data_IF_516844684695
#
_entry.id   IF_516844684695
#
_cell.length_a   1.000
_cell.length_b   1.000
_cell.length_c   1.000
_cell.angle_alpha   90.00
_cell.angle_beta   90.00
_cell.angle_gamma   90.00
#
_symmetry.space_group_name_H-M   'P 1'
#
loop_
_entity.id
_entity.type
_entity.pdbx_description
1 polymer ?
#
# COMPACT_ATOMS: atom_id res chain seq x y z
N UNK A 1 -22.30 -7.96 -0.68
CA UNK A 1 -21.95 -8.19 0.80
C UNK A 1 -20.29 -7.90 0.95
N UNK A 2 -20.16 -7.57 1.94
CA UNK A 2 -18.42 -6.82 1.72
C UNK A 2 -17.48 -7.96 2.17
N UNK A 3 -16.36 -7.56 2.51
CA UNK A 3 -14.97 -8.69 3.29
C UNK A 3 -15.15 -8.77 4.40
N UNK A 4 -15.34 -10.13 4.92
CA UNK A 4 -15.18 -10.33 6.77
C UNK A 4 -13.20 -10.15 6.85
N UNK A 5 -12.61 -9.94 8.20
CA UNK A 5 -11.50 -10.27 8.37
C UNK A 5 -11.15 -11.56 7.87
N UNK A 6 -10.52 -11.79 7.28
CA UNK A 6 -9.54 -13.36 6.75
C UNK A 6 -8.36 -14.11 7.88
N UNK A 7 -8.35 -13.31 8.48
CA UNK A 7 -6.87 -14.09 9.78
C UNK A 7 -7.67 -13.42 11.11
N UNK A 8 -7.37 -14.67 11.82
CA UNK A 8 -7.77 -14.54 13.23
C UNK A 8 -6.96 -13.58 14.44
N UNK A 9 -7.37 -12.71 15.29
CA UNK A 9 -6.13 -11.86 16.02
C UNK A 9 -7.15 -12.07 16.83
N UNK A 10 -6.16 -12.04 18.06
CA UNK A 10 -6.44 -11.75 19.40
C UNK A 10 -7.04 -10.15 19.97
N UNK A 11 -8.29 -10.47 20.53
CA UNK A 11 -8.48 -9.02 20.51
C UNK A 11 -8.09 -7.89 21.75
N UNK A 12 -7.08 -8.92 22.53
CA UNK A 12 -6.28 -7.98 23.84
C UNK A 12 -5.33 -7.27 23.30
N UNK A 13 -4.34 -7.85 21.94
CA UNK A 13 -3.34 -7.08 21.67
C UNK A 13 -3.48 -7.13 20.61
N UNK A 14 -4.29 -6.95 19.58
CA UNK A 14 -4.60 -6.11 18.06
C UNK A 14 -5.21 -5.45 18.01
N UNK A 15 -5.28 -4.50 17.59
CA UNK A 15 -5.93 -3.27 16.47
C UNK A 15 -6.91 -3.60 15.17
N UNK A 16 -7.93 -3.38 14.96
CA UNK A 16 -8.19 -3.65 13.23
C UNK A 16 -8.98 -2.34 13.14
N UNK A 17 -8.69 -2.32 11.53
CA UNK A 17 -9.11 -1.20 10.55
C UNK A 17 -10.09 -1.74 9.23
N UNK A 18 -10.42 -1.30 8.93
CA UNK A 18 -10.92 -1.96 7.51
C UNK A 18 -11.41 -0.33 6.60
N UNK A 19 -11.16 -0.57 5.24
CA UNK A 19 -11.87 0.28 3.87
C UNK A 19 -13.08 -0.05 3.42
N UNK A 20 -14.40 0.54 3.46
CA UNK A 20 -15.33 -0.56 2.42
C UNK A 20 -15.12 0.53 0.95
N UNK A 21 -16.04 -0.48 0.31
CA UNK A 21 -16.26 0.17 -1.13
C UNK A 21 -15.37 1.39 -1.75
N UNK A 22 -14.15 1.72 -1.13
CA UNK A 22 -13.24 3.12 -2.08
C UNK A 22 -13.21 2.52 -3.20
N UNK A 23 -13.70 3.69 -3.73
CA UNK A 23 -13.15 4.20 -5.52
C UNK A 23 -11.32 4.43 -5.38
N UNK A 24 -10.91 3.31 -6.26
CA UNK A 24 -9.55 3.41 -5.98
C UNK A 24 -9.19 2.22 -6.96
N UNK A 25 -7.41 2.16 -7.43
CA UNK A 25 -7.19 1.37 -8.07
C UNK A 25 -6.72 -0.25 -6.91
N UNK A 26 -7.50 -1.35 -7.42
CA UNK A 26 -7.67 -2.20 -6.36
C UNK A 26 -5.87 -2.95 -6.57
N UNK A 27 -5.71 -2.84 -7.89
CA UNK A 27 -3.84 -3.07 -8.31
C UNK A 27 -3.06 -2.17 -8.23
N UNK A 28 -3.07 -1.00 -7.49
CA UNK A 28 -2.41 -0.30 -6.55
C UNK A 28 -2.31 -0.46 -5.40
N UNK A 29 -3.56 -0.45 -4.86
CA UNK A 29 -3.79 -1.07 -2.97
C UNK A 29 -3.15 -2.64 -3.12
N UNK A 30 -2.94 -3.62 -3.76
CA UNK A 30 -2.52 -4.68 -3.88
C UNK A 30 -0.96 -4.69 -3.54
N UNK A 31 -0.19 -3.33 -4.39
CA UNK A 31 1.31 -3.32 -4.29
C UNK A 31 1.54 -2.56 -2.94
N UNK A 32 0.85 -1.48 -2.74
CA UNK A 32 0.73 -0.68 -1.27
C UNK A 32 0.42 -1.72 -0.50
N UNK A 33 -0.44 -2.48 0.13
CA UNK A 33 -0.76 -3.48 0.98
C UNK A 33 0.73 -4.37 1.15
N UNK A 34 1.20 -4.72 -0.26
CA UNK A 34 2.21 -5.64 -0.21
C UNK A 34 3.57 -4.42 0.54
N UNK A 35 4.29 -3.82 0.36
CA UNK A 35 5.07 -3.16 0.70
C UNK A 35 4.89 -2.02 2.37
N UNK A 36 3.92 -1.86 2.83
CA UNK A 36 3.37 -1.82 3.89
C UNK A 36 3.81 -2.53 5.03
N UNK A 37 3.72 -3.53 4.76
CA UNK A 37 3.38 -5.19 5.70
C UNK A 37 4.40 -5.73 6.38
N UNK A 38 4.52 -5.06 7.41
CA UNK A 38 5.24 -5.43 8.49
C UNK A 38 5.90 -4.00 9.15
N UNK A 39 5.72 -3.27 8.77
CA UNK A 39 6.13 -1.89 9.06
C UNK A 39 5.69 -1.34 10.23
N UNK A 40 5.93 -0.85 11.19
CA UNK A 40 5.10 0.16 12.38
C UNK A 40 3.89 1.29 11.54
N UNK A 41 3.57 1.32 12.33
CA UNK A 41 2.37 2.23 11.72
C UNK A 41 2.81 3.69 11.28
N UNK A 42 3.63 4.26 12.14
CA UNK A 42 4.11 4.92 11.85
C UNK A 42 5.09 5.17 10.61
N UNK A 43 6.26 4.47 10.46
CA UNK A 43 6.39 4.42 9.28
C UNK A 43 6.05 4.03 8.15
N UNK A 44 4.73 3.04 8.43
CA UNK A 44 3.72 3.02 7.10
C UNK A 44 3.09 4.61 6.53
N UNK A 45 2.91 5.20 7.80
CA UNK A 45 2.75 6.71 7.70
C UNK A 45 3.27 7.47 6.73
N UNK A 46 4.54 7.80 7.37
CA UNK A 46 6.04 8.27 7.04
C UNK A 46 6.39 7.70 5.36
N UNK A 47 5.90 6.59 5.08
CA UNK A 47 6.49 6.11 3.74
C UNK A 47 5.38 6.66 2.85
N UNK A 48 4.02 6.35 3.48
CA UNK A 48 2.52 6.84 2.82
C UNK A 48 2.11 8.20 1.96
N UNK A 49 2.97 9.03 2.81
CA UNK A 49 3.03 10.62 2.72
C UNK A 49 4.33 11.00 1.66
N UNK A 50 5.58 10.31 1.66
CA UNK A 50 6.37 10.19 0.95
C UNK A 50 6.38 9.76 -0.46
N UNK A 51 5.06 8.87 -0.80
CA UNK A 51 4.62 8.36 -1.86
C UNK A 51 3.80 9.56 -2.29
N UNK A 52 3.30 9.97 -1.32
CA UNK A 52 1.73 10.81 -2.03
C UNK A 52 2.61 12.24 -2.42
N UNK A 53 3.71 12.84 -1.92
CA UNK A 53 4.59 13.40 -2.46
C UNK A 53 5.84 13.37 -3.44
N UNK A 54 5.79 12.05 -4.00
CA UNK A 54 6.51 11.42 -5.10
C UNK A 54 8.15 11.09 -5.31
N UNK A 55 8.48 11.20 -3.55
CA UNK A 55 9.63 11.35 -2.92
C UNK A 55 9.79 9.41 -3.21
N UNK A 56 9.27 8.54 -2.86
CA UNK A 56 9.26 7.63 -2.73
C UNK A 56 8.32 6.46 -3.72
N UNK A 57 9.12 5.55 -4.74
CA UNK A 57 8.25 4.85 -5.08
C UNK A 57 7.66 3.48 -4.44
N UNK A 58 6.30 3.29 -4.88
CA UNK A 58 6.21 2.01 -4.80
C UNK A 58 6.63 0.94 -5.26
N UNK A 59 7.11 -0.28 -5.12
CA UNK A 59 7.01 -1.51 -6.00
C UNK A 59 6.19 -1.78 -6.76
N UNK A 60 6.17 -2.06 -8.05
CA UNK A 60 4.75 -3.09 -9.02
C UNK A 60 5.68 -4.30 -9.39
N UNK A 61 5.30 -5.03 -8.54
CA UNK A 61 5.42 -6.84 -8.80
C UNK A 61 5.15 -7.41 -9.55
N UNK A 62 3.59 -7.08 -9.42
CA UNK A 62 2.98 -7.87 -10.20
C UNK A 62 1.76 -7.32 -11.52
N UNK A 63 1.95 -5.84 -11.81
CA UNK A 63 0.67 -5.05 -12.31
C UNK A 63 1.81 -4.04 -12.67
N UNK A 64 2.83 -4.28 -13.28
CA UNK A 64 4.41 -3.57 -14.18
C UNK A 64 4.06 -3.69 -15.67
N UNK A 65 3.17 -3.95 -16.23
CA UNK A 65 3.13 -3.86 -17.58
C UNK A 65 3.03 -2.78 -18.08
N UNK A 66 3.85 -2.13 -18.81
CA UNK A 66 4.51 -1.11 -19.18
C UNK A 66 4.66 0.39 -18.21
N UNK A 67 4.80 -0.40 -17.20
CA UNK A 67 5.51 0.52 -16.18
C UNK A 67 7.00 0.79 -16.73
N UNK A 68 7.58 2.44 -16.33
CA UNK A 68 8.95 2.59 -16.19
C UNK A 68 9.93 1.98 -14.76
N UNK A 69 11.00 2.02 -15.35
CA UNK A 69 11.70 2.09 -13.98
C UNK A 69 12.10 2.63 -12.95
N UNK A 70 12.47 2.39 -12.03
CA UNK A 70 12.68 3.36 -10.82
C UNK A 70 14.05 3.13 -10.03
N UNK A 71 14.57 4.30 -9.90
CA UNK A 71 16.09 3.95 -9.66
C UNK A 71 16.07 3.26 -8.20
N UNK A 72 15.10 4.09 -7.11
CA UNK A 72 14.64 4.18 -5.85
C UNK A 72 14.01 2.49 -5.44
N UNK A 73 13.30 2.16 -6.41
CA UNK A 73 13.12 0.96 -6.11
C UNK A 73 14.48 -0.56 -5.56
N UNK A 74 14.56 -1.00 -4.59
CA UNK A 74 15.31 -1.85 -4.75
C UNK A 74 15.14 -3.59 -4.62
N UNK A 75 15.75 -4.11 -5.47
CA UNK A 75 15.40 -5.68 -5.78
C UNK A 75 14.22 -5.66 -7.06
N UNK A 76 13.97 -4.49 -7.56
CA UNK A 76 12.92 -4.83 -8.77
C UNK A 76 13.14 -3.48 -9.36
N UNK A 77 12.72 -3.58 -10.71
CA UNK A 77 12.67 -2.30 -11.36
C UNK A 77 11.36 -1.83 -11.33
N UNK A 78 10.04 -2.47 -11.87
CA UNK A 78 8.87 -1.39 -11.97
C UNK A 78 8.65 -0.13 -10.69
N UNK A 79 8.51 1.02 -10.87
CA UNK A 79 7.64 1.31 -9.56
C UNK A 79 6.64 2.52 -10.20
N UNK A 80 5.80 3.44 -9.30
CA UNK A 80 5.12 4.38 -9.08
C UNK A 80 4.33 4.61 -7.98
N UNK A 81 4.08 6.43 -8.01
CA UNK A 81 3.75 6.98 -7.66
C UNK A 81 1.86 7.02 -7.00
N UNK A 82 1.50 5.59 -6.74
CA UNK A 82 0.09 5.70 -6.16
C UNK A 82 -1.12 6.21 -5.44
N UNK A 83 -0.99 7.82 -5.36
CA UNK A 83 -1.39 8.45 -4.73
C UNK A 83 -2.70 9.00 -3.71
N UNK A 84 -3.64 8.43 -5.24
CA UNK A 84 -4.98 8.40 -4.66
C UNK A 84 -5.26 6.98 -3.74
N UNK A 85 -4.85 6.25 -3.98
CA UNK A 85 -4.72 4.69 -3.04
C UNK A 85 -3.96 4.74 -1.79
N UNK A 86 -2.92 6.10 -1.92
CA UNK A 86 -2.07 6.32 -0.92
C UNK A 86 -2.61 7.02 0.31
N UNK A 87 -3.24 8.18 0.15
CA UNK A 87 -4.22 8.93 0.65
C UNK A 87 -5.72 7.96 1.26
N UNK A 88 -6.09 6.85 0.97
CA UNK A 88 -7.36 6.27 0.89
C UNK A 88 -6.66 5.00 1.88
N UNK A 89 -5.33 4.59 2.01
CA UNK A 89 -4.59 3.80 3.22
C UNK A 89 -3.87 4.77 4.51
N UNK A 90 -4.26 6.20 4.44
CA UNK A 90 -3.61 6.79 5.61
C UNK A 90 -4.94 7.51 6.55
N UNK A 91 -6.20 7.36 5.97
CA UNK A 91 -7.53 7.10 6.43
C UNK A 91 -7.70 6.32 7.64
#
# INVERSE_FOLDING_TARGET
MGISYSVDADPDETAKAMLRERHMSHKHSKEIAREIKGLTAAEAVDYLESVVDEEESVPFRSHNSGVGHRSDVDGWDAGRYPEKASKAFLD
#
